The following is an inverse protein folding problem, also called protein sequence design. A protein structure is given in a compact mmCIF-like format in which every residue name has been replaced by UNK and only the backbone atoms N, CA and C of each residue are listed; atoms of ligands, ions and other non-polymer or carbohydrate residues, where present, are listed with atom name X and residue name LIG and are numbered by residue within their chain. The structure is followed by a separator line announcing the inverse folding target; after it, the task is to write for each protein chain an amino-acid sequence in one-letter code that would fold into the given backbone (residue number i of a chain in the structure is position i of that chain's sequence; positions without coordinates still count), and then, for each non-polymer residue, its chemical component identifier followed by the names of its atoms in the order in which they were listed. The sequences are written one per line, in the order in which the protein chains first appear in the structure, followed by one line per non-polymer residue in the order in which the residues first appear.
data_IF_526114384520
#
_entry.id   IF_526114384520
#
_cell.length_a   1.000
_cell.length_b   1.000
_cell.length_c   1.000
_cell.angle_alpha   90.00
_cell.angle_beta   90.00
_cell.angle_gamma   90.00
#
_symmetry.space_group_name_H-M   'P 1'
#
loop_
_entity.id
_entity.type
_entity.pdbx_description
1 polymer ?
#
# COMPACT_ATOMS: atom_id res chain seq x y z
N UNK A 1 -18.56 -20.50 38.34
CA UNK A 1 -19.05 -19.81 36.94
C UNK A 1 -18.41 -18.80 36.24
N UNK A 2 -19.50 -19.64 34.66
CA UNK A 2 -18.83 -18.91 33.69
C UNK A 2 -18.92 -17.37 33.27
N UNK A 3 -17.93 -16.93 32.39
CA UNK A 3 -18.32 -16.31 31.04
C UNK A 3 -16.90 -16.02 30.85
N UNK A 4 -16.69 -16.66 29.73
CA UNK A 4 -15.26 -16.35 28.76
C UNK A 4 -15.75 -15.87 27.57
N UNK A 5 -16.13 -14.46 27.37
CA UNK A 5 -16.82 -13.93 26.54
C UNK A 5 -15.84 -12.56 25.34
N UNK A 6 -15.23 -13.63 24.43
CA UNK A 6 -15.40 -13.07 23.03
C UNK A 6 -14.26 -11.94 23.01
N UNK A 7 -12.42 -12.12 22.94
CA UNK A 7 -11.50 -11.38 22.52
C UNK A 7 -11.66 -11.12 21.11
N UNK A 8 -12.72 -11.50 20.48
CA UNK A 8 -13.01 -11.08 18.87
C UNK A 8 -14.22 -9.52 18.57
N UNK A 9 -14.56 -8.87 19.32
CA UNK A 9 -15.23 -7.37 19.07
C UNK A 9 -14.58 -6.47 19.72
N UNK A 10 -13.93 -5.52 19.10
CA UNK A 10 -13.12 -4.19 18.94
C UNK A 10 -14.26 -3.78 19.87
N UNK A 11 -13.39 -2.47 20.86
CA UNK A 11 -14.11 -1.62 21.44
C UNK A 11 -15.23 -1.17 21.20
N UNK A 12 -16.20 -0.76 21.56
CA UNK A 12 -17.31 0.26 21.08
C UNK A 12 -16.99 1.84 20.59
N UNK A 13 -16.79 2.43 20.02
CA UNK A 13 -16.34 3.67 19.44
C UNK A 13 -17.14 4.35 19.40
N UNK A 14 -18.65 3.85 19.60
CA UNK A 14 -19.58 4.81 19.40
C UNK A 14 -20.48 5.99 20.91
N UNK A 15 -20.11 7.42 19.95
CA UNK A 15 -20.74 8.77 21.24
C UNK A 15 -20.77 9.07 22.52
N UNK A 16 -19.30 8.70 22.58
CA UNK A 16 -18.79 10.06 23.92
C UNK A 16 -17.43 10.98 22.96
N UNK A 17 -18.03 12.07 23.11
CA UNK A 17 -17.20 13.72 22.85
C UNK A 17 -15.83 13.25 23.15
N UNK A 18 -15.05 13.13 22.10
CA UNK A 18 -13.68 12.75 22.45
C UNK A 18 -12.29 13.29 23.14
N UNK A 19 -12.55 13.09 24.45
CA UNK A 19 -12.16 13.61 25.59
C UNK A 19 -10.53 12.77 25.96
N UNK A 20 -10.13 12.38 24.97
CA UNK A 20 -8.56 11.68 24.78
C UNK A 20 -7.56 13.04 25.14
N UNK A 21 -7.45 13.31 26.58
CA UNK A 21 -6.62 13.68 26.68
C UNK A 21 -4.75 12.82 26.38
N UNK A 22 -3.65 13.73 25.88
CA UNK A 22 -2.63 12.95 25.65
C UNK A 22 -1.77 12.32 26.83
N UNK A 23 -2.03 11.04 26.85
CA UNK A 23 -1.05 10.83 28.01
C UNK A 23 -0.01 11.68 28.08
N UNK A 24 0.52 11.72 29.15
CA UNK A 24 1.85 12.19 29.49
C UNK A 24 2.81 12.01 28.94
N UNK A 25 4.26 12.70 28.89
CA UNK A 25 5.33 12.40 28.28
C UNK A 25 5.63 11.39 28.96
N UNK A 26 6.33 10.47 28.30
CA UNK A 26 7.29 9.11 29.61
C UNK A 26 8.47 9.64 29.93
N UNK A 27 9.11 9.26 30.76
CA UNK A 27 10.06 9.72 31.64
C UNK A 27 11.41 9.94 30.90
N UNK A 28 11.96 11.20 30.26
CA UNK A 28 12.87 11.23 29.33
C UNK A 28 12.69 11.70 28.02
N UNK A 29 11.10 11.76 27.60
CA UNK A 29 11.15 12.38 26.54
C UNK A 29 10.82 13.59 26.27
N UNK A 30 11.40 14.40 25.59
CA UNK A 30 11.46 15.88 25.28
C UNK A 30 10.26 16.02 23.92
N UNK A 31 8.84 16.31 24.23
CA UNK A 31 7.99 16.58 23.60
C UNK A 31 7.44 15.58 22.25
N UNK A 32 6.84 14.25 23.60
CA UNK A 32 6.45 13.55 21.45
C UNK A 32 4.98 14.69 20.97
N UNK A 33 5.51 14.79 19.46
CA UNK A 33 4.56 15.01 18.27
C UNK A 33 2.97 14.37 18.03
N UNK A 34 2.12 14.06 18.98
CA UNK A 34 0.95 13.37 19.23
C UNK A 34 0.18 13.58 17.89
N UNK A 35 0.85 14.10 16.64
CA UNK A 35 -0.17 14.24 15.56
C UNK A 35 -0.93 13.16 14.74
N UNK A 36 0.05 12.11 15.38
CA UNK A 36 -0.90 11.06 14.33
C UNK A 36 -1.90 10.67 15.06
N UNK A 37 -1.93 10.65 16.64
CA UNK A 37 -3.37 10.54 17.58
C UNK A 37 -4.33 11.57 17.23
N UNK A 38 -4.04 12.12 17.42
CA UNK A 38 -4.86 13.46 16.79
C UNK A 38 -5.75 13.69 15.71
N UNK A 39 -4.89 13.29 15.08
CA UNK A 39 -5.85 12.75 13.36
C UNK A 39 -6.68 11.76 13.15
N UNK A 40 -5.95 10.39 13.97
CA UNK A 40 -6.35 9.26 14.16
C UNK A 40 -7.65 9.82 14.90
N UNK A 41 -8.03 10.65 15.70
CA UNK A 41 -9.11 10.62 16.92
C UNK A 41 -10.11 11.61 16.11
N UNK A 42 -9.49 12.36 15.30
CA UNK A 42 -10.55 13.19 14.90
C UNK A 42 -11.35 12.37 13.37
N UNK A 43 -10.77 11.84 12.93
CA UNK A 43 -10.77 10.94 11.84
C UNK A 43 -12.15 10.00 12.13
N UNK A 44 -13.21 10.03 10.86
CA UNK A 44 -14.64 9.31 10.83
C UNK A 44 -14.40 7.54 11.51
N UNK A 45 -15.29 7.04 12.25
CA UNK A 45 -15.02 5.52 12.83
C UNK A 45 -14.55 4.62 11.52
N UNK A 46 -15.30 4.73 10.43
CA UNK A 46 -14.77 3.92 8.54
C UNK A 46 -13.33 4.01 8.78
N UNK A 47 -12.50 5.48 8.89
CA UNK A 47 -11.04 5.66 8.79
C UNK A 47 -10.54 5.06 9.38
N UNK A 48 -11.06 5.56 10.99
CA UNK A 48 -10.43 4.77 12.42
C UNK A 48 -9.96 3.09 12.14
N UNK A 49 -11.17 2.71 11.79
CA UNK A 49 -11.10 1.31 11.51
C UNK A 49 -10.11 0.56 10.35
N UNK A 50 -10.16 1.59 9.13
CA UNK A 50 -9.23 1.11 8.45
C UNK A 50 -7.96 1.35 8.81
N UNK A 51 -7.39 2.49 9.51
CA UNK A 51 -5.89 2.82 10.34
C UNK A 51 -5.74 1.40 10.88
N UNK A 52 -6.46 0.89 11.92
CA UNK A 52 -6.32 -0.53 12.87
C UNK A 52 -6.49 -1.57 12.23
N UNK A 53 -7.16 -1.69 10.92
CA UNK A 53 -6.69 -3.29 10.38
C UNK A 53 -5.63 -2.59 9.59
N UNK A 54 -5.29 -1.75 8.79
CA UNK A 54 -3.85 -1.90 8.19
C UNK A 54 -2.90 -1.79 9.35
N UNK A 55 -2.67 -1.57 10.19
CA UNK A 55 -1.56 -1.66 11.30
C UNK A 55 -1.53 -3.22 11.58
N UNK A 56 -2.57 -3.32 11.51
CA UNK A 56 -2.76 -5.20 11.76
C UNK A 56 -2.42 -6.04 10.80
N UNK A 57 -2.91 -5.87 9.66
CA UNK A 57 -2.79 -6.70 8.50
C UNK A 57 -0.94 -6.44 8.13
N UNK A 58 -0.31 -5.04 8.30
CA UNK A 58 0.84 -5.09 8.21
C UNK A 58 1.70 -6.11 9.49
N UNK A 59 1.63 -6.46 10.20
CA UNK A 59 1.87 -7.50 11.58
C UNK A 59 1.49 -8.45 10.74
N UNK A 60 0.72 -8.97 10.56
CA UNK A 60 0.12 -10.15 10.28
C UNK A 60 0.17 -10.97 9.52
N UNK A 61 -0.17 -10.10 8.15
CA UNK A 61 0.75 -10.38 6.56
C UNK A 61 1.45 -11.13 6.40
N UNK A 62 1.51 -12.44 5.99
CA UNK A 62 2.29 -13.56 6.12
C UNK A 62 3.44 -13.87 6.94
N UNK A 63 3.14 -13.88 8.30
CA UNK A 63 3.50 -14.90 9.51
C UNK A 63 2.19 -15.71 10.15
N UNK A 64 1.04 -15.51 9.97
CA UNK A 64 0.36 -16.84 10.12
C UNK A 64 0.24 -16.40 11.84
N UNK A 65 -0.09 -14.79 12.16
CA UNK A 65 -0.11 -14.59 13.22
C UNK A 65 -1.53 -14.24 13.84
N UNK A 66 -2.22 -14.28 14.85
CA UNK A 66 -3.50 -13.87 15.29
C UNK A 66 -3.98 -12.65 14.81
N UNK A 67 -5.08 -12.39 14.70
CA UNK A 67 -5.52 -10.70 13.75
C UNK A 67 -6.20 -10.11 15.33
N UNK A 68 -4.59 -9.37 16.14
CA UNK A 68 -5.14 -8.64 17.46
C UNK A 68 -5.18 -7.30 17.22
N UNK A 69 -5.91 -6.46 17.34
CA UNK A 69 -5.73 -4.85 16.87
C UNK A 69 -4.99 -4.01 18.17
N UNK A 70 -4.48 -3.10 17.76
CA UNK A 70 -3.27 -2.61 18.26
C UNK A 70 -4.45 -1.44 19.42
N UNK A 71 -4.58 -1.50 20.64
CA UNK A 71 -5.23 -0.84 21.66
C UNK A 71 -4.96 0.67 20.83
N UNK A 72 -6.28 1.29 21.24
CA UNK A 72 -6.55 2.96 20.88
C UNK A 72 -5.22 3.81 21.54
N UNK A 73 -5.10 3.33 23.10
CA UNK A 73 -3.91 4.12 23.78
C UNK A 73 -2.69 4.00 22.85
N UNK A 74 -2.18 3.59 22.29
CA UNK A 74 -0.88 2.36 21.91
C UNK A 74 -1.05 2.63 20.08
N UNK A 75 -2.07 3.50 19.59
CA UNK A 75 -2.08 3.72 18.23
C UNK A 75 -0.80 4.64 17.82
N UNK A 76 -0.34 5.60 18.50
CA UNK A 76 0.61 6.39 18.38
C UNK A 76 2.45 5.84 18.13
N UNK A 77 2.18 4.65 19.57
CA UNK A 77 3.24 3.96 19.58
C UNK A 77 3.53 3.04 18.12
N UNK A 78 2.70 2.39 17.92
CA UNK A 78 2.39 1.74 16.41
C UNK A 78 2.77 2.46 15.71
N UNK A 79 2.50 3.57 15.32
CA UNK A 79 3.19 4.72 14.80
C UNK A 79 4.29 5.30 14.68
N UNK A 80 4.95 5.42 15.42
CA UNK A 80 6.19 5.64 15.34
C UNK A 80 7.31 4.90 15.48
N UNK A 81 6.79 3.31 15.62
CA UNK A 81 7.42 2.24 15.44
C UNK A 81 7.49 1.51 14.55
N UNK A 82 6.45 1.81 13.72
CA UNK A 82 6.00 1.46 11.77
C UNK A 82 7.14 1.74 10.86
N UNK A 83 7.56 0.44 10.23
CA UNK A 83 8.62 0.75 9.14
C UNK A 83 8.09 2.35 8.63
N UNK A 84 8.88 2.39 7.63
CA UNK A 84 8.50 4.01 6.48
C UNK A 84 7.08 4.06 5.76
N UNK A 85 6.93 2.82 5.11
CA UNK A 85 5.92 2.56 4.18
C UNK A 85 4.92 2.49 4.84
N UNK A 86 4.84 1.79 6.28
CA UNK A 86 3.24 2.11 6.80
C UNK A 86 2.97 3.23 7.29
N UNK A 87 3.80 3.71 8.09
CA UNK A 87 3.59 5.01 8.23
C UNK A 87 3.07 5.83 6.85
N UNK A 88 3.62 6.25 5.86
CA UNK A 88 3.24 6.18 4.27
C UNK A 88 1.65 5.99 4.21
N UNK A 89 1.68 4.98 4.22
CA UNK A 89 -0.14 4.20 4.01
C UNK A 89 -1.08 4.82 5.16
N UNK A 90 -0.18 4.74 6.42
CA UNK A 90 -1.36 5.08 7.52
C UNK A 90 -1.74 6.59 6.90
N UNK A 91 -0.56 7.49 6.97
CA UNK A 91 -0.92 8.65 6.62
C UNK A 91 -2.12 9.10 5.29
N UNK A 92 -1.69 8.26 4.45
CA UNK A 92 -2.70 8.11 2.98
C UNK A 92 -4.14 8.21 3.31
N UNK A 93 -4.38 7.17 4.37
CA UNK A 93 -5.65 6.45 4.67
C UNK A 93 -6.49 7.69 5.71
N UNK A 94 -5.64 8.49 6.22
CA UNK A 94 -6.03 9.64 7.23
C UNK A 94 -6.07 10.78 6.15
N UNK A 95 -5.12 11.00 5.51
CA UNK A 95 -5.56 12.21 4.74
C UNK A 95 -6.06 12.38 3.22
N UNK A 96 -6.54 11.28 3.04
CA UNK A 96 -7.99 10.90 2.05
C UNK A 96 -9.10 10.34 2.30
N UNK A 97 -8.96 9.88 3.83
CA UNK A 97 -10.50 9.36 4.37
C UNK A 97 -10.53 8.19 3.67
N UNK A 98 -9.57 7.33 3.62
CA UNK A 98 -9.99 5.86 2.81
C UNK A 98 -10.66 5.24 3.75
N UNK A 99 -11.89 4.44 3.85
CA UNK A 99 -12.34 3.49 4.35
C UNK A 99 -12.15 1.98 4.40
N UNK A 100 -10.79 1.96 3.66
CA UNK A 100 -10.66 0.53 3.79
C UNK A 100 -8.91 0.45 3.75
N UNK A 101 -8.50 -0.48 5.09
CA UNK A 101 -6.94 -0.77 5.23
C UNK A 101 -5.98 -1.53 3.48
N UNK A 102 -4.94 -1.05 3.70
CA UNK A 102 -4.02 -2.24 2.79
C UNK A 102 -3.43 -2.99 3.46
N UNK A 103 -2.93 -3.91 2.75
CA UNK A 103 -2.18 -5.30 3.26
C UNK A 103 -0.86 -5.37 3.22
N UNK A 104 -0.35 -3.98 2.40
CA UNK A 104 1.19 -3.44 1.69
C UNK A 104 1.37 -2.07 1.26
N UNK A 105 2.10 -1.67 1.15
CA UNK A 105 2.81 -0.86 -0.08
C UNK A 105 2.09 -0.48 -1.39
N UNK A 106 1.66 -1.85 -2.05
CA UNK A 106 1.50 -1.93 -3.17
C UNK A 106 -0.26 -1.36 -2.95
N UNK A 107 -0.91 -2.00 -2.55
CA UNK A 107 -2.18 -1.78 -1.70
C UNK A 107 -2.43 -0.03 -1.86
N UNK A 108 -2.07 0.71 -1.10
CA UNK A 108 -1.53 2.54 -1.06
C UNK A 108 -1.33 2.64 -2.24
N UNK A 109 -0.33 2.11 -3.25
CA UNK A 109 0.53 2.84 -4.55
C UNK A 109 -0.75 2.34 -5.69
N UNK A 110 -1.40 1.38 -5.44
CA UNK A 110 -2.61 1.25 -6.79
C UNK A 110 -3.67 2.04 -6.06
N UNK A 111 -4.02 2.59 -4.99
CA UNK A 111 -4.98 3.38 -4.43
C UNK A 111 -4.87 4.98 -5.01
N UNK A 112 -3.50 5.06 -4.87
CA UNK A 112 -2.91 6.63 -5.55
C UNK A 112 -3.24 6.55 -6.78
N UNK A 113 -2.42 5.65 -7.33
CA UNK A 113 -2.84 5.43 -8.93
C UNK A 113 -4.48 5.44 -9.88
N UNK A 114 -5.16 4.94 -8.97
CA UNK A 114 -6.65 4.91 -9.20
C UNK A 114 -7.20 6.44 -8.99
N UNK A 115 -6.71 7.25 -8.18
CA UNK A 115 -7.18 8.23 -7.51
C UNK A 115 -6.78 9.07 -8.49
N UNK A 116 -5.54 9.27 -8.35
CA UNK A 116 -4.65 10.35 -9.85
C UNK A 116 -5.64 10.06 -11.03
N UNK A 117 -5.82 9.03 -11.85
CA UNK A 117 -6.63 8.81 -12.92
C UNK A 117 -8.08 8.86 -13.25
N UNK A 118 -8.40 8.86 -11.98
CA UNK A 118 -10.08 9.35 -11.76
C UNK A 118 -10.17 10.68 -11.82
N UNK A 119 -8.97 11.69 -11.23
CA UNK A 119 -9.05 13.14 -11.30
C UNK A 119 -8.51 13.03 -12.44
N UNK A 120 -8.06 12.39 -13.48
CA UNK A 120 -7.78 12.81 -14.83
C UNK A 120 -5.99 13.17 -15.39
N UNK A 121 -5.44 12.79 -14.09
CA UNK A 121 -4.46 13.42 -14.16
C UNK A 121 -3.66 11.81 -14.89
N UNK A 122 -2.76 11.60 -15.98
CA UNK A 122 -2.56 10.83 -16.68
C UNK A 122 -1.43 10.04 -15.65
N UNK A 123 -1.74 8.43 -16.00
CA UNK A 123 -0.86 7.10 -15.39
C UNK A 123 0.92 7.77 -15.97
N UNK A 124 1.62 7.03 -15.46
CA UNK A 124 3.10 7.32 -15.66
C UNK A 124 2.85 6.91 -16.99
N UNK A 125 3.54 7.65 -18.14
CA UNK A 125 3.39 7.23 -19.26
C UNK A 125 2.47 7.96 -20.45
N UNK A 126 1.17 8.73 -19.50
CA UNK A 126 0.34 9.75 -20.24
C UNK A 126 0.51 10.89 -19.73
N UNK A 127 1.55 11.35 -19.50
CA UNK A 127 2.01 13.19 -19.22
C UNK A 127 3.03 13.59 -18.37
N UNK A 128 3.22 12.10 -17.75
CA UNK A 128 4.60 12.31 -16.53
C UNK A 128 6.33 11.79 -17.65
N UNK A 129 6.72 12.82 -17.15
CA UNK A 129 8.15 12.74 -17.93
C UNK A 129 8.72 11.57 -17.51
N UNK A 130 9.18 10.23 -18.70
CA UNK A 130 9.85 9.35 -18.10
C UNK A 130 10.97 9.25 -17.56
N UNK A 131 11.37 8.34 -16.52
CA UNK A 131 12.56 8.63 -15.38
C UNK A 131 13.83 8.70 -16.36
N UNK A 132 14.44 8.74 -16.23
CA UNK A 132 15.64 8.80 -16.42
C UNK A 132 16.25 7.63 -15.67
N UNK A 133 16.91 6.72 -16.57
CA UNK A 133 17.93 5.80 -15.82
C UNK A 133 18.22 5.55 -14.27
N UNK A 134 18.99 7.00 -14.03
CA UNK A 134 19.48 6.90 -12.56
C UNK A 134 17.80 6.99 -11.57
N UNK A 135 17.01 7.78 -12.17
CA UNK A 135 15.67 7.77 -11.34
C UNK A 135 15.16 6.79 -11.05
N UNK A 136 14.74 5.95 -12.52
CA UNK A 136 14.75 4.72 -12.34
C UNK A 136 15.63 3.42 -11.54
N UNK A 137 16.50 3.91 -11.84
CA UNK A 137 17.06 2.60 -10.65
C UNK A 137 16.90 2.84 -9.28
N UNK A 138 16.94 4.46 -8.71
CA UNK A 138 16.64 4.69 -7.31
C UNK A 138 15.08 3.90 -6.93
N UNK A 139 13.94 4.46 -8.02
CA UNK A 139 12.80 3.83 -7.53
C UNK A 139 12.90 2.64 -7.68
N UNK A 140 13.27 1.58 -8.45
CA UNK A 140 13.49 0.23 -8.20
C UNK A 140 14.04 -0.09 -7.16
N UNK A 141 15.10 0.42 -6.99
CA UNK A 141 16.07 -0.35 -5.26
C UNK A 141 15.09 0.38 -3.92
N UNK A 142 14.13 1.38 -3.94
CA UNK A 142 13.08 1.97 -3.27
C UNK A 142 12.02 1.17 -3.42
N UNK A 143 11.53 0.06 -4.39
CA UNK A 143 10.26 -0.74 -4.32
C UNK A 143 10.39 -1.92 -3.46
N UNK A 144 9.45 -2.87 -3.38
CA UNK A 144 9.44 -3.84 -2.60
C UNK A 144 10.19 -5.06 -3.33
N UNK A 145 10.64 -6.05 -3.15
CA UNK A 145 11.39 -7.18 -3.25
C UNK A 145 10.61 -7.64 -4.27
N UNK A 146 9.10 -7.96 -4.59
CA UNK A 146 8.09 -8.40 -5.33
C UNK A 146 7.97 -7.71 -6.27
N UNK A 147 8.27 -6.21 -6.55
CA UNK A 147 8.15 -5.64 -7.51
C UNK A 147 9.28 -5.39 -8.01
N UNK A 148 10.25 -5.36 -7.30
CA UNK A 148 11.96 -5.56 -8.17
C UNK A 148 11.99 -7.09 -9.31
N UNK A 149 11.69 -8.27 -8.45
CA UNK A 149 11.40 -9.48 -8.94
C UNK A 149 10.50 -9.17 -10.44
N UNK A 150 8.93 -8.67 -10.46
CA UNK A 150 8.30 -8.66 -11.36
C UNK A 150 8.63 -7.75 -12.60
N UNK A 151 9.65 -6.83 -12.17
CA UNK A 151 10.29 -6.02 -13.29
C UNK A 151 11.76 -6.86 -13.95
N UNK A 152 12.26 -7.27 -13.16
CA UNK A 152 13.61 -8.62 -13.47
C UNK A 152 12.72 -9.31 -14.06
N UNK A 153 11.69 -9.84 -14.16
CA UNK A 153 11.17 -11.33 -14.88
C UNK A 153 10.92 -10.12 -16.58
N UNK A 154 10.31 -9.18 -16.29
CA UNK A 154 9.89 -8.28 -17.53
C UNK A 154 11.08 -7.91 -18.52
N UNK A 155 11.90 -7.89 -17.90
CA UNK A 155 13.16 -8.14 -18.57
C UNK A 155 13.39 -9.15 -19.34
N UNK A 156 14.08 -10.23 -18.19
CA UNK A 156 13.90 -11.31 -18.37
C UNK A 156 12.99 -12.17 -19.96
N UNK A 157 11.68 -11.72 -20.27
CA UNK A 157 11.00 -12.03 -20.90
C UNK A 157 11.19 -11.50 -22.20
N UNK A 158 11.58 -9.78 -21.85
CA UNK A 158 11.58 -9.61 -23.35
C UNK A 158 12.79 -9.88 -24.33
N UNK A 159 13.72 -10.08 -23.48
CA UNK A 159 15.51 -11.09 -23.91
C UNK A 159 15.07 -12.41 -24.49
N UNK A 160 14.16 -13.23 -23.80
CA UNK A 160 13.97 -14.36 -24.66
C UNK A 160 13.07 -14.15 -25.21
N UNK A 161 12.41 -13.01 -25.71
CA UNK A 161 11.87 -13.08 -27.39
C UNK A 161 12.57 -12.85 -28.31
N UNK A 162 13.94 -11.87 -28.01
CA UNK A 162 14.44 -12.05 -29.01
C UNK A 162 15.71 -12.86 -29.23
N UNK A 163 16.37 -13.32 -27.87
CA UNK A 163 17.89 -14.22 -27.40
C UNK A 163 17.69 -15.75 -27.17
N UNK A 164 15.77 -15.90 -27.23
CA UNK A 164 15.58 -17.26 -26.72
C UNK A 164 16.39 -18.06 -25.44
N UNK A 165 17.07 -16.93 -24.72
CA UNK A 165 17.49 -17.31 -23.51
C UNK A 165 16.78 -16.84 -21.95
N UNK A 166 16.26 -17.27 -20.87
CA UNK A 166 15.64 -16.72 -20.21
C UNK A 166 16.80 -16.30 -19.07
N UNK A 167 17.11 -14.62 -18.74
CA UNK A 167 18.27 -14.40 -17.70
C UNK A 167 17.69 -13.47 -17.51
N UNK A 168 17.48 -13.25 -16.42
CA UNK A 168 17.07 -12.38 -15.43
C UNK A 168 18.35 -11.17 -15.33
N UNK A 169 18.21 -9.84 -16.33
CA UNK A 169 19.70 -9.31 -15.89
C UNK A 169 19.81 -8.85 -14.03
N UNK A 170 21.23 -8.70 -14.04
CA UNK A 170 22.16 -7.55 -13.26
C UNK A 170 21.12 -6.48 -13.11
N UNK A 171 21.45 -5.98 -11.30
CA UNK A 171 20.58 -4.71 -11.35
C UNK A 171 21.59 -3.74 -11.60
N UNK A 172 22.84 -4.05 -11.48
CA UNK A 172 23.80 -3.25 -11.59
C UNK A 172 23.49 -2.88 -13.50
N UNK A 173 23.92 -3.32 -14.12
CA UNK A 173 23.19 -3.55 -15.73
C UNK A 173 21.98 -2.85 -15.95
N UNK A 174 20.70 -2.78 -15.16
CA UNK A 174 19.27 -2.32 -15.31
C UNK A 174 19.54 -0.73 -15.87
N UNK A 175 20.44 0.31 -15.20
CA UNK A 175 20.06 1.52 -15.67
C UNK A 175 20.44 1.35 -17.47
N UNK A 176 21.47 0.86 -17.41
CA UNK A 176 21.94 0.69 -19.28
C UNK A 176 20.82 -0.23 -20.32
N UNK A 177 19.93 -0.78 -19.43
CA UNK A 177 18.79 -1.35 -20.23
C UNK A 177 18.35 -0.42 -20.58
N UNK A 178 17.27 0.22 -19.23
CA UNK A 178 16.68 0.76 -19.41
C UNK A 178 16.77 2.33 -20.37
N UNK A 179 18.13 2.18 -20.21
CA UNK A 179 18.85 3.69 -21.10
C UNK A 179 17.87 3.67 -22.60
N UNK A 180 18.33 2.04 -23.09
CA UNK A 180 18.20 1.26 -24.48
C UNK A 180 16.81 0.97 -25.07
N UNK A 181 15.91 1.10 -23.97
CA UNK A 181 14.87 0.56 -24.45
C UNK A 181 14.11 1.49 -25.49
N UNK A 182 13.19 1.44 -25.88
CA UNK A 182 11.63 2.06 -26.42
C UNK A 182 10.94 2.66 -25.28
N UNK A 183 10.54 4.38 -25.95
CA UNK A 183 9.52 4.66 -25.24
C UNK A 183 8.67 3.59 -24.07
N UNK A 184 7.86 3.04 -25.08
CA UNK A 184 6.99 1.77 -24.87
C UNK A 184 6.87 1.17 -23.35
N UNK A 185 8.67 0.67 -23.55
CA UNK A 185 8.82 -0.42 -22.31
C UNK A 185 9.16 0.21 -21.19
N UNK A 186 9.77 1.66 -21.46
CA UNK A 186 10.01 2.47 -20.50
C UNK A 186 8.61 2.70 -19.73
N UNK A 187 7.49 3.00 -20.20
CA UNK A 187 6.51 3.42 -20.12
C UNK A 187 5.98 2.22 -19.07
N UNK A 188 6.14 0.92 -19.89
CA UNK A 188 5.40 -0.16 -18.77
C UNK A 188 6.02 -0.63 -17.54
N UNK A 189 7.60 -0.08 -17.75
CA UNK A 189 8.32 -0.37 -16.21
C UNK A 189 7.96 0.93 -15.36
N UNK A 190 7.92 2.25 -15.84
CA UNK A 190 7.28 3.24 -15.02
C UNK A 190 5.86 3.23 -14.32
N UNK A 191 4.79 2.46 -14.81
CA UNK A 191 3.80 2.36 -14.55
C UNK A 191 3.76 1.09 -13.52
N UNK A 192 4.89 0.01 -13.74
CA UNK A 192 5.00 -1.10 -12.79
C UNK A 192 5.62 -0.57 -11.68
N UNK A 193 6.36 0.64 -11.62
CA UNK A 193 7.15 0.69 -10.31
C UNK A 193 6.03 1.85 -9.74
N UNK A 194 5.07 2.33 -10.86
CA UNK A 194 4.04 3.10 -10.11
C UNK A 194 2.89 2.27 -9.11
N UNK A 195 2.58 1.24 -10.18
CA UNK A 195 1.26 0.80 -9.45
C UNK A 195 1.76 -0.30 -8.20
N UNK A 196 2.75 -1.01 -8.17
CA UNK A 196 3.48 -1.54 -7.52
C UNK A 196 3.22 -2.98 -8.16
N UNK A 197 3.43 -3.37 -9.62
CA UNK A 197 3.26 -4.29 -9.87
C UNK A 197 4.33 -5.50 -9.15
N UNK A 198 3.49 -6.82 -8.63
CA UNK A 198 4.20 -7.53 -8.51
C UNK A 198 4.43 -9.04 -9.21
N UNK A 199 4.18 -8.61 -10.83
CA UNK A 199 3.66 -9.83 -11.76
C UNK A 199 4.50 -9.19 -12.58
N UNK A 200 5.32 -9.73 -13.90
CA UNK A 200 5.97 -9.51 -14.88
C UNK A 200 4.77 -9.66 -16.02
N UNK A 201 5.15 -7.89 -16.89
CA UNK A 201 4.37 -7.61 -18.03
C UNK A 201 4.72 -7.96 -19.57
N UNK A 202 4.33 -7.75 -20.39
CA UNK A 202 5.03 -8.03 -21.87
C UNK A 202 4.52 -7.08 -22.09
N UNK A 203 3.78 -6.46 -22.74
CA UNK A 203 3.25 -5.46 -23.70
C UNK A 203 2.62 -4.48 -22.76
N UNK A 204 2.65 -2.89 -23.16
CA UNK A 204 1.84 -2.00 -22.94
C UNK A 204 0.09 -2.03 -23.25
N UNK A 205 -0.12 -2.60 -24.13
CA UNK A 205 -1.49 -3.46 -24.54
C UNK A 205 -2.35 -4.01 -22.88
N UNK A 206 -1.47 -4.94 -22.03
CA UNK A 206 -1.89 -5.28 -21.02
C UNK A 206 -2.50 -4.20 -19.88
N UNK A 207 -2.06 -2.99 -20.09
CA UNK A 207 -2.27 -2.16 -18.93
C UNK A 207 -3.41 -2.02 -18.47
N UNK A 208 -4.55 -1.84 -19.41
CA UNK A 208 -5.95 -1.84 -19.81
C UNK A 208 -6.85 -2.99 -18.84
N UNK A 209 -6.39 -4.14 -19.14
CA UNK A 209 -7.03 -5.79 -18.88
C UNK A 209 -6.24 -5.77 -17.29
N UNK A 210 -5.10 -5.53 -16.94
CA UNK A 210 -4.73 -5.36 -15.58
C UNK A 210 -5.09 -4.64 -14.69
N UNK A 211 -5.91 -3.13 -15.06
CA UNK A 211 -6.37 -2.13 -14.32
C UNK A 211 -7.73 -2.59 -13.95
N UNK A 212 -8.59 -2.90 -15.31
CA UNK A 212 -9.98 -4.02 -14.84
C UNK A 212 -9.30 -4.52 -13.96
N UNK A 213 -9.05 -5.56 -14.01
CA UNK A 213 -8.80 -6.86 -12.95
C UNK A 213 -8.38 -6.32 -11.65
N UNK A 214 -7.27 -5.22 -11.43
CA UNK A 214 -7.40 -4.52 -10.20
C UNK A 214 -8.75 -4.16 -9.43
N UNK A 215 -9.00 -3.38 -10.35
CA UNK A 215 -10.42 -2.40 -9.93
C UNK A 215 -11.71 -3.74 -9.81
N UNK A 216 -12.01 -4.57 -10.60
CA UNK A 216 -12.46 -6.02 -9.96
C UNK A 216 -12.17 -6.37 -8.65
N UNK A 217 -11.48 -6.46 -8.43
CA UNK A 217 -10.84 -7.40 -7.38
C UNK A 217 -10.92 -6.65 -6.31
N UNK A 218 -11.08 -5.15 -6.27
CA UNK A 218 -11.36 -4.08 -5.59
C UNK A 218 -12.31 -4.19 -5.19
N UNK A 219 -13.23 -4.49 -6.02
CA UNK A 219 -14.99 -3.84 -5.95
C UNK A 219 -15.31 -5.40 -5.44
N UNK A 220 -14.75 -6.29 -5.50
CA UNK A 220 -15.24 -7.74 -5.18
C UNK A 220 -15.38 -7.86 -2.79
N UNK A 221 -13.88 -6.91 -3.09
CA UNK A 221 -13.46 -7.41 -1.75
C UNK A 221 -14.21 -6.19 -0.65
N UNK A 222 -14.37 -4.92 -1.69
CA UNK A 222 -15.39 -4.39 -0.81
C UNK A 222 -16.92 -4.70 -0.58
N UNK A 223 -17.42 -5.75 -1.84
CA UNK A 223 -18.55 -6.31 -1.72
C UNK A 223 -18.79 -6.83 -0.52
N UNK A 224 -17.81 -7.81 -0.13
CA UNK A 224 -17.62 -8.98 0.54
C UNK A 224 -17.47 -8.41 1.90
N UNK A 225 -16.84 -7.11 2.25
CA UNK A 225 -17.11 -6.59 3.67
C UNK A 225 -18.30 -6.02 4.09
N UNK A 226 -18.75 -5.58 2.88
CA UNK A 226 -20.19 -5.13 3.40
C UNK A 226 -20.96 -5.71 3.48
N UNK A 227 -20.97 -7.20 2.98
CA UNK A 227 -21.71 -8.23 3.14
C UNK A 227 -21.78 -8.96 4.51
N UNK A 228 -20.35 -9.21 5.11
CA UNK A 228 -20.39 -9.67 6.54
C UNK A 228 -20.69 -8.46 7.48
N UNK A 229 -20.02 -7.02 6.97
CA UNK A 229 -21.26 -6.59 7.84
C UNK A 229 -22.34 -6.49 7.85
N UNK A 230 -23.23 -6.67 7.01
CA UNK A 230 -24.69 -6.94 7.07
C UNK A 230 -24.92 -8.52 7.93
N UNK A 231 -23.84 -9.12 8.13
CA UNK A 231 -24.68 -10.71 8.62
C UNK A 231 -23.84 -10.40 10.33
N UNK A 232 -23.43 -9.86 10.55
CA UNK A 232 -23.36 -9.04 12.24
C UNK A 232 -24.14 -7.87 12.74
N UNK A 233 -25.40 -7.41 11.93
CA UNK A 233 -25.99 -6.41 12.73
C UNK A 233 -27.59 -7.60 12.60
#
# INVERSE_FOLDING_TARGET
MSSRADSASPPPYSYENSSFVPPPPRVGQVSRSWDFQMRFEAAHESVRWAILDTMTAWKVSRRGLPWVYTPRSDVQDAYDAAPADLRIALDYIVRYNITTYFNDDCDRRRHDYFRRRDAGCPAVGGGRVLLNSAQFKRDFLASTNSVQKAILMTFAWWDFKNIKRYEEPSVERLPDSYRKMTEDRKVLLNWMLEIGADYGMDTLRSIPNREDSIRQAFADIHKTRHQSRSLFR
#
